data_IF_063988473999
#
_entry.id   IF_063988473999
#
_cell.length_a   1.000
_cell.length_b   1.000
_cell.length_c   1.000
_cell.angle_alpha   90.00
_cell.angle_beta   90.00
_cell.angle_gamma   90.00
#
_symmetry.space_group_name_H-M   'P 1'
#
loop_
_entity.id
_entity.type
_entity.pdbx_description
1 polymer ?
#
# COMPACT_ATOMS: atom_id res chain seq x y z
N UNK A 1 -13.97 1.96 12.06
CA UNK A 1 -12.83 1.29 13.33
C UNK A 1 -12.40 2.33 13.68
N UNK A 2 -11.05 2.40 13.71
CA UNK A 2 -10.51 3.62 13.94
C UNK A 2 -11.00 4.94 14.54
N UNK A 3 -12.09 5.76 13.48
CA UNK A 3 -13.19 6.85 13.90
C UNK A 3 -14.15 6.28 14.51
N UNK A 4 -14.33 5.49 14.66
CA UNK A 4 -15.83 4.73 15.57
C UNK A 4 -14.84 5.29 16.80
N UNK A 5 -13.65 4.55 17.46
CA UNK A 5 -12.92 4.78 18.64
C UNK A 5 -12.91 5.64 19.35
N UNK A 6 -12.61 6.30 18.56
CA UNK A 6 -11.81 7.87 18.44
C UNK A 6 -12.79 8.98 18.71
N UNK A 7 -13.95 8.75 17.90
CA UNK A 7 -14.89 9.71 18.40
C UNK A 7 -16.39 8.57 19.79
N UNK A 8 -16.25 8.19 20.14
CA UNK A 8 -16.63 7.36 21.29
C UNK A 8 -15.61 7.80 22.58
N UNK A 9 -14.76 8.01 22.52
CA UNK A 9 -13.49 8.24 23.26
C UNK A 9 -13.75 10.00 23.18
N UNK A 10 -13.88 10.93 22.53
CA UNK A 10 -14.20 12.31 22.08
C UNK A 10 -15.96 12.37 23.26
N UNK A 11 -16.86 11.59 22.77
CA UNK A 11 -18.00 11.38 23.11
C UNK A 11 -17.71 11.29 24.78
N UNK A 12 -17.34 10.61 25.64
CA UNK A 12 -17.26 10.47 26.72
C UNK A 12 -16.72 11.32 27.27
N UNK A 13 -15.25 11.81 26.87
CA UNK A 13 -14.81 13.55 27.75
C UNK A 13 -16.13 14.20 27.97
N UNK A 14 -16.52 15.02 26.45
CA UNK A 14 -17.57 15.47 26.01
C UNK A 14 -18.97 15.73 27.17
N UNK A 15 -18.74 14.17 27.91
CA UNK A 15 -19.89 14.15 28.43
C UNK A 15 -19.87 14.28 29.83
N UNK A 16 -18.62 14.29 30.10
CA UNK A 16 -17.74 14.32 31.48
C UNK A 16 -17.90 15.75 31.80
N UNK A 17 -17.02 16.67 30.42
CA UNK A 17 -17.41 18.27 30.36
C UNK A 17 -18.97 18.56 30.47
N UNK A 18 -19.51 18.28 29.98
CA UNK A 18 -21.21 18.73 30.40
C UNK A 18 -21.55 18.47 31.51
N UNK A 19 -21.26 17.61 32.32
CA UNK A 19 -21.69 17.21 33.77
C UNK A 19 -21.15 18.14 34.72
N UNK A 20 -19.75 18.60 34.47
CA UNK A 20 -18.84 19.56 34.88
C UNK A 20 -19.43 20.84 34.67
N UNK A 21 -20.06 21.51 33.87
CA UNK A 21 -20.29 22.50 33.41
C UNK A 21 -21.82 22.69 34.08
N UNK A 22 -23.12 21.55 33.58
CA UNK A 22 -23.97 21.37 34.58
C UNK A 22 -23.77 21.96 35.74
N UNK A 23 -23.03 21.56 36.97
CA UNK A 23 -22.50 21.31 38.17
C UNK A 23 -22.22 22.50 38.32
N UNK A 24 -21.51 23.90 37.65
CA UNK A 24 -21.47 24.88 37.38
C UNK A 24 -22.20 26.24 38.02
N UNK A 25 -23.17 25.56 36.72
CA UNK A 25 -24.31 26.78 35.89
C UNK A 25 -25.90 26.68 36.46
N UNK A 26 -25.59 25.51 37.89
CA UNK A 26 -26.92 25.39 38.45
C UNK A 26 -28.13 24.85 37.58
N UNK A 27 -27.69 23.86 36.17
CA UNK A 27 -28.59 22.74 35.02
C UNK A 27 -28.19 21.43 35.33
N UNK A 28 -27.73 21.23 36.78
CA UNK A 28 -27.44 19.94 36.49
C UNK A 28 -28.47 19.04 36.06
N UNK A 29 -29.70 19.12 36.24
CA UNK A 29 -30.66 17.89 35.77
C UNK A 29 -30.54 17.76 34.24
N UNK A 30 -30.64 18.73 33.30
CA UNK A 30 -30.35 18.66 32.19
C UNK A 30 -29.26 17.96 31.66
N UNK A 31 -28.01 18.49 32.27
CA UNK A 31 -26.86 17.93 31.97
C UNK A 31 -26.83 16.34 32.23
N UNK A 32 -27.06 15.88 33.29
CA UNK A 32 -26.95 14.32 33.56
C UNK A 32 -28.06 13.86 32.68
N UNK A 33 -29.24 13.97 32.83
CA UNK A 33 -30.73 13.21 32.13
C UNK A 33 -29.93 13.61 30.55
N UNK A 34 -29.64 14.42 29.75
CA UNK A 34 -29.07 14.27 28.24
C UNK A 34 -28.14 13.66 28.31
N UNK A 35 -26.77 13.94 29.08
CA UNK A 35 -25.56 13.50 28.71
C UNK A 35 -25.84 12.01 29.24
N UNK A 36 -26.92 11.47 29.71
CA UNK A 36 -26.30 9.63 29.90
C UNK A 36 -27.34 8.84 28.88
N UNK A 37 -28.46 9.84 28.42
CA UNK A 37 -29.61 9.73 27.05
C UNK A 37 -28.08 9.59 25.19
N UNK A 38 -27.78 10.62 25.53
CA UNK A 38 -26.45 10.84 24.46
C UNK A 38 -25.56 9.80 24.91
N UNK A 39 -25.53 9.54 25.82
CA UNK A 39 -24.06 8.43 25.67
C UNK A 39 -24.15 6.72 25.34
N UNK A 40 -25.71 7.13 26.02
CA UNK A 40 -26.85 5.43 25.74
C UNK A 40 -26.41 4.96 24.42
N UNK A 41 -27.12 6.39 23.19
CA UNK A 41 -27.62 6.08 22.02
C UNK A 41 -26.00 5.93 21.38
N UNK A 42 -25.15 6.76 21.52
CA UNK A 42 -23.47 6.66 21.15
C UNK A 42 -22.97 4.82 21.23
N UNK A 43 -23.39 4.70 22.26
CA UNK A 43 -22.84 3.18 22.83
C UNK A 43 -23.88 2.06 22.00
N UNK A 44 -24.80 2.92 21.81
CA UNK A 44 -25.89 1.66 21.29
C UNK A 44 -25.62 1.71 19.39
N UNK A 45 -24.82 2.93 18.63
CA UNK A 45 -25.10 3.12 17.30
C UNK A 45 -23.35 2.25 17.22
N UNK A 46 -22.44 2.43 18.29
CA UNK A 46 -21.30 2.03 18.21
C UNK A 46 -21.36 0.70 18.27
N UNK A 47 -22.13 -0.31 18.74
CA UNK A 47 -22.19 -1.74 18.75
C UNK A 47 -23.10 -2.08 17.58
N UNK A 48 -23.99 -1.30 17.05
CA UNK A 48 -25.08 -2.29 16.17
C UNK A 48 -24.16 -1.93 15.09
N UNK A 49 -23.77 -0.62 14.63
CA UNK A 49 -23.39 -0.12 13.14
C UNK A 49 -22.15 -0.11 12.90
N UNK A 50 -21.56 -0.66 14.52
CA UNK A 50 -20.25 -0.16 13.97
C UNK A 50 -19.15 -0.77 12.51
N UNK A 51 -18.51 0.69 12.13
CA UNK A 51 -17.55 0.69 11.10
C UNK A 51 -18.66 0.90 9.87
N UNK A 52 -19.67 0.64 10.22
CA UNK A 52 -20.46 1.41 8.54
C UNK A 52 -20.91 3.06 8.89
N UNK A 53 -21.30 3.52 7.20
CA UNK A 53 -21.53 4.66 7.24
C UNK A 53 -22.48 5.02 8.40
N UNK A 54 -23.64 4.74 8.61
CA UNK A 54 -24.47 5.06 9.98
C UNK A 54 -23.97 5.14 11.01
N UNK A 55 -23.26 4.26 11.29
CA UNK A 55 -21.97 4.81 12.38
C UNK A 55 -20.95 6.37 13.12
N UNK A 56 -20.56 6.38 11.43
CA UNK A 56 -20.11 7.40 11.35
C UNK A 56 -20.84 8.58 11.46
N UNK A 57 -21.78 8.85 10.89
CA UNK A 57 -23.03 9.91 10.86
C UNK A 57 -23.43 9.83 12.27
N UNK A 58 -23.90 8.88 12.57
CA UNK A 58 -24.49 8.81 13.74
C UNK A 58 -23.94 9.29 15.36
N UNK A 59 -22.70 9.44 15.46
CA UNK A 59 -21.65 9.60 16.72
C UNK A 59 -21.27 10.90 16.32
N UNK A 60 -21.63 11.54 14.86
CA UNK A 60 -20.92 12.60 14.57
C UNK A 60 -22.06 13.42 14.82
N UNK A 61 -23.17 12.79 14.93
CA UNK A 61 -24.42 14.28 15.14
C UNK A 61 -24.49 14.18 16.75
N UNK A 62 -24.14 12.88 17.56
CA UNK A 62 -23.87 12.85 19.02
C UNK A 62 -23.18 13.76 19.07
N UNK A 63 -21.70 13.44 18.90
CA UNK A 63 -20.42 14.85 19.22
C UNK A 63 -20.88 16.23 18.94
N UNK A 64 -21.63 16.52 17.90
CA UNK A 64 -22.06 17.63 17.58
C UNK A 64 -23.11 17.68 18.02
N UNK A 65 -24.17 17.18 18.89
CA UNK A 65 -25.06 17.49 20.23
C UNK A 65 -24.94 17.92 21.43
N UNK A 66 -23.38 17.18 21.67
CA UNK A 66 -23.05 17.81 22.61
C UNK A 66 -22.10 18.85 23.18
N UNK A 67 -21.69 19.25 21.66
CA UNK A 67 -21.57 20.96 21.38
C UNK A 67 -22.47 21.82 21.53
N UNK A 68 -23.38 21.44 21.39
CA UNK A 68 -24.76 22.44 21.71
C UNK A 68 -24.97 22.44 22.74
N UNK A 69 -25.29 21.51 23.31
CA UNK A 69 -25.05 20.50 24.99
C UNK A 69 -24.52 21.96 25.80
N UNK A 70 -23.52 21.78 25.66
CA UNK A 70 -21.62 22.61 26.15
C UNK A 70 -22.74 24.06 25.69
N UNK A 71 -22.51 24.47 24.89
CA UNK A 71 -22.50 25.83 24.44
C UNK A 71 -24.41 26.66 25.31
N UNK A 72 -25.47 25.31 25.73
CA UNK A 72 -26.99 25.86 26.22
C UNK A 72 -26.42 25.97 27.80
N UNK A 73 -25.70 24.68 28.62
CA UNK A 73 -25.53 24.64 29.91
C UNK A 73 -24.55 26.18 30.40
N UNK A 74 -23.73 26.28 29.05
CA UNK A 74 -22.42 27.93 29.65
C UNK A 74 -23.04 29.40 28.99
N UNK A 75 -24.75 28.53 28.46
CA UNK A 75 -25.59 30.12 28.74
C UNK A 75 -24.61 31.14 27.26
N UNK A 76 -24.85 29.95 26.42
CA UNK A 76 -24.39 30.62 25.30
C UNK A 76 -22.40 31.51 25.17
N UNK A 77 -21.78 31.18 26.41
CA UNK A 77 -20.51 31.76 26.67
C UNK A 77 -19.79 31.16 25.04
N UNK A 78 -18.88 32.34 24.60
CA UNK A 78 -18.30 32.23 23.51
C UNK A 78 -17.04 31.34 23.50
N UNK A 79 -16.54 30.99 24.27
CA UNK A 79 -15.30 30.08 24.90
C UNK A 79 -15.76 28.27 24.67
N UNK A 80 -17.23 27.91 24.98
CA UNK A 80 -17.76 26.55 24.56
C UNK A 80 -17.88 26.88 22.90
N UNK A 81 -17.60 27.79 21.90
CA UNK A 81 -17.81 27.81 20.35
C UNK A 81 -16.64 27.25 20.04
N UNK A 82 -15.67 27.16 20.70
CA UNK A 82 -14.28 26.26 20.25
C UNK A 82 -14.68 24.80 19.96
N UNK A 83 -15.34 24.92 20.70
CA UNK A 83 -15.96 23.40 20.94
C UNK A 83 -16.04 22.65 19.03
N UNK A 84 -17.14 23.40 18.45
CA UNK A 84 -17.62 23.53 16.97
C UNK A 84 -16.39 23.19 16.27
N UNK A 85 -15.20 23.95 16.18
CA UNK A 85 -13.85 23.86 15.03
C UNK A 85 -13.20 22.65 15.65
N UNK A 86 -13.19 21.97 16.85
CA UNK A 86 -12.57 20.92 17.47
C UNK A 86 -13.33 19.71 16.99
N UNK A 87 -14.82 19.72 16.92
CA UNK A 87 -15.26 19.09 16.42
C UNK A 87 -15.27 18.55 15.21
N UNK A 88 -15.25 19.69 13.93
CA UNK A 88 -15.04 19.80 12.77
C UNK A 88 -13.80 18.92 12.46
N UNK A 89 -12.62 19.40 13.35
CA UNK A 89 -10.95 19.02 13.08
C UNK A 89 -11.19 17.08 13.22
N UNK A 90 -11.95 17.32 14.55
CA UNK A 90 -11.74 15.92 14.74
C UNK A 90 -12.59 14.87 14.01
N UNK A 91 -13.38 15.15 13.14
CA UNK A 91 -14.04 14.43 11.92
C UNK A 91 -13.41 13.73 10.94
N UNK A 92 -12.32 14.38 10.74
CA UNK A 92 -11.29 14.00 9.85
C UNK A 92 -11.10 12.64 10.23
N UNK A 93 -10.87 12.20 11.38
CA UNK A 93 -10.16 11.06 11.81
C UNK A 93 -10.97 9.99 10.60
N UNK A 94 -12.71 10.02 10.21
CA UNK A 94 -13.12 8.99 9.14
C UNK A 94 -12.85 9.40 7.71
N UNK A 95 -11.78 10.18 7.59
CA UNK A 95 -11.35 10.53 6.14
C UNK A 95 -12.65 10.76 5.06
N UNK A 96 -13.40 10.95 5.73
CA UNK A 96 -14.66 10.96 4.88
C UNK A 96 -15.23 12.58 4.66
N UNK A 97 -15.79 13.44 3.41
CA UNK A 97 -16.24 14.91 4.12
C UNK A 97 -17.27 15.04 4.39
N UNK A 98 -18.13 13.32 4.14
CA UNK A 98 -19.94 14.23 4.53
C UNK A 98 -19.86 14.35 5.98
N UNK A 99 -19.80 13.81 6.89
CA UNK A 99 -19.51 14.31 8.41
C UNK A 99 -19.26 15.44 8.55
N UNK A 100 -18.25 16.05 7.94
CA UNK A 100 -17.88 17.09 8.09
C UNK A 100 -19.09 18.13 7.90
N UNK A 101 -19.37 18.10 6.67
CA UNK A 101 -20.77 18.78 6.30
C UNK A 101 -21.51 19.38 6.93
N UNK A 102 -21.83 17.79 7.17
CA UNK A 102 -23.20 17.51 8.15
C UNK A 102 -22.68 18.20 9.24
N UNK A 103 -21.82 17.90 10.00
CA UNK A 103 -21.93 18.62 11.37
C UNK A 103 -21.96 20.33 11.11
N UNK A 104 -21.26 20.87 10.20
CA UNK A 104 -21.09 22.45 9.96
C UNK A 104 -22.49 22.62 9.50
N UNK A 105 -23.15 22.41 8.69
CA UNK A 105 -24.61 22.64 8.48
C UNK A 105 -25.95 22.21 9.92
N UNK A 106 -25.33 21.31 10.58
CA UNK A 106 -26.05 21.03 11.70
C UNK A 106 -25.76 22.19 12.97
N UNK A 107 -24.57 22.94 13.02
CA UNK A 107 -24.30 24.24 13.44
C UNK A 107 -25.32 25.17 13.05
N UNK A 108 -24.67 25.38 12.01
CA UNK A 108 -25.50 26.50 11.06
C UNK A 108 -26.94 26.49 11.39
N UNK A 109 -27.41 25.26 11.14
CA UNK A 109 -28.80 25.36 11.34
C UNK A 109 -29.31 25.41 13.00
N UNK A 110 -28.19 25.14 13.79
CA UNK A 110 -28.28 25.79 15.50
C UNK A 110 -28.27 26.78 15.76
N UNK A 111 -27.42 27.89 14.81
CA UNK A 111 -26.66 29.03 15.46
C UNK A 111 -27.88 30.24 14.84
N UNK A 112 -28.50 29.64 13.91
CA UNK A 112 -29.76 30.77 13.43
C UNK A 112 -30.78 30.53 14.37
N UNK A 113 -31.48 28.88 14.19
CA UNK A 113 -32.45 28.70 14.85
C UNK A 113 -32.21 29.52 16.21
N UNK A 114 -31.16 28.92 17.24
CA UNK A 114 -31.28 29.07 18.51
C UNK A 114 -31.53 30.53 19.12
N UNK A 115 -30.28 31.29 18.22
CA UNK A 115 -30.45 32.82 17.79
C UNK A 115 -31.93 33.72 18.12
N UNK A 116 -32.78 33.00 16.82
CA UNK A 116 -34.04 33.58 16.80
C UNK A 116 -34.99 33.01 17.91
N UNK A 117 -34.91 31.88 18.21
CA UNK A 117 -35.45 31.35 19.36
C UNK A 117 -35.15 32.45 21.00
N UNK A 118 -33.83 32.03 21.24
CA UNK A 118 -33.55 33.32 22.17
C UNK A 118 -33.75 35.00 22.13
N UNK A 119 -33.85 35.30 21.12
CA UNK A 119 -34.30 36.52 20.65
C UNK A 119 -35.74 36.64 21.17
N UNK A 120 -36.60 35.67 21.08
CA UNK A 120 -38.30 35.61 21.35
C UNK A 120 -38.13 35.24 22.92
N UNK A 121 -37.35 34.65 23.32
CA UNK A 121 -37.76 34.76 24.71
C UNK A 121 -37.46 33.12 25.06
N UNK A 122 -37.20 32.43 24.17
CA UNK A 122 -37.57 30.90 24.64
C UNK A 122 -36.91 30.14 25.86
N UNK A 123 -35.98 30.67 26.18
CA UNK A 123 -34.79 30.17 27.16
C UNK A 123 -34.26 29.49 26.28
N UNK A 124 -33.32 29.20 25.18
CA UNK A 124 -32.22 28.64 24.64
C UNK A 124 -31.21 29.56 24.57
N UNK A 125 -30.10 29.35 24.09
CA UNK A 125 -28.95 29.86 24.07
C UNK A 125 -28.17 29.67 22.97
N UNK A 126 -27.76 30.22 21.86
CA UNK A 126 -26.91 30.21 20.89
C UNK A 126 -25.66 31.38 21.66
N UNK A 127 -25.74 32.60 21.96
CA UNK A 127 -24.72 33.43 22.46
C UNK A 127 -25.10 34.15 23.65
N UNK A 128 -24.09 34.74 24.60
CA UNK A 128 -24.91 35.35 25.82
C UNK A 128 -26.12 36.46 25.58
N UNK A 129 -25.96 37.21 24.35
CA UNK A 129 -27.19 37.57 24.24
C UNK A 129 -27.84 37.76 22.43
N UNK A 130 -28.47 37.30 22.12
CA UNK A 130 -29.11 37.51 20.95
C UNK A 130 -28.16 38.63 19.93
N UNK A 131 -27.60 38.21 18.91
CA UNK A 131 -26.74 38.86 17.52
C UNK A 131 -26.50 38.20 16.56
N UNK A 132 -27.45 38.51 15.41
CA UNK A 132 -27.15 37.75 14.55
C UNK A 132 -25.93 38.22 13.54
N UNK A 133 -25.55 39.46 13.78
CA UNK A 133 -24.12 39.71 13.04
C UNK A 133 -22.75 39.41 13.46
N UNK A 134 -23.12 38.48 14.59
CA UNK A 134 -21.82 37.71 14.98
C UNK A 134 -22.18 36.29 14.33
N UNK A 135 -23.47 35.87 14.44
CA UNK A 135 -23.61 34.73 14.08
C UNK A 135 -23.14 34.29 11.98
N UNK A 136 -23.27 35.61 12.02
CA UNK A 136 -22.37 35.71 10.00
C UNK A 136 -21.37 35.75 10.15
N UNK A 137 -20.75 36.17 11.23
CA UNK A 137 -19.22 35.90 11.35
C UNK A 137 -18.58 34.80 11.55
N UNK A 138 -19.76 34.03 12.28
CA UNK A 138 -18.92 32.62 12.64
C UNK A 138 -19.53 31.98 11.43
N UNK A 139 -20.66 31.88 10.65
CA UNK A 139 -20.84 31.23 9.51
C UNK A 139 -19.29 30.91 8.46
N UNK A 140 -19.10 32.47 8.62
CA UNK A 140 -17.86 32.60 7.08
C UNK A 140 -17.17 31.70 7.84
N UNK A 141 -16.72 31.65 9.02
CA UNK A 141 -15.20 30.65 9.40
C UNK A 141 -15.55 29.53 9.44
N UNK A 142 -16.79 29.03 9.76
CA UNK A 142 -17.30 27.77 9.37
C UNK A 142 -17.26 27.12 8.20
N UNK A 143 -17.76 28.20 7.58
CA UNK A 143 -17.32 27.77 6.01
C UNK A 143 -16.34 27.62 5.03
N UNK A 144 -15.28 28.20 5.58
CA UNK A 144 -14.04 28.39 5.08
C UNK A 144 -12.97 26.96 5.87
N UNK A 145 -13.66 26.72 6.71
CA UNK A 145 -12.73 25.73 7.85
C UNK A 145 -13.15 24.84 7.34
N UNK A 146 -14.51 24.28 6.90
CA UNK A 146 -15.51 23.13 6.53
C UNK A 146 -14.70 22.79 4.81
N UNK A 147 -14.59 24.13 4.13
CA UNK A 147 -13.92 23.82 2.43
C UNK A 147 -12.54 23.08 2.59
N UNK A 148 -11.23 23.86 3.50
CA UNK A 148 -9.82 22.98 4.24
C UNK A 148 -9.97 21.68 4.70
N UNK A 149 -11.16 21.49 5.45
CA UNK A 149 -11.10 20.12 5.78
C UNK A 149 -11.35 18.96 5.11
N UNK A 150 -12.94 19.81 3.68
CA UNK A 150 -13.56 18.90 3.20
C UNK A 150 -11.91 18.42 2.01
N UNK A 151 -11.57 19.53 1.50
CA UNK A 151 -10.32 19.50 0.87
C UNK A 151 -8.99 18.06 1.75
N UNK A 152 -8.53 18.74 2.72
CA UNK A 152 -8.24 17.67 3.36
C UNK A 152 -8.71 16.17 3.68
N UNK A 153 -9.85 15.40 4.11
CA UNK A 153 -10.62 14.95 4.06
C UNK A 153 -10.57 13.90 2.81
N UNK A 154 -10.82 14.37 1.32
CA UNK A 154 -10.47 13.95 0.33
C UNK A 154 -9.20 13.32 -0.36
N UNK A 155 -8.20 14.22 0.35
CA UNK A 155 -6.72 14.12 -0.01
C UNK A 155 -6.15 12.88 0.62
N UNK A 156 -6.77 12.79 2.12
CA UNK A 156 -5.87 11.61 3.47
C UNK A 156 -6.69 10.27 3.01
N UNK A 157 -8.19 10.64 2.01
CA UNK A 157 -8.80 9.31 1.72
C UNK A 157 -8.23 8.92 0.35
N UNK A 158 -7.95 9.59 -0.72
CA UNK A 158 -7.14 9.24 -1.40
C UNK A 158 -5.71 8.47 -1.43
N UNK A 159 -5.07 8.73 -0.38
CA UNK A 159 -3.42 8.68 -0.31
C UNK A 159 -3.99 7.28 0.50
N UNK A 160 -4.36 7.27 1.64
CA UNK A 160 -4.89 5.96 2.32
C UNK A 160 -5.11 5.06 1.06
N UNK A 161 -5.80 5.32 0.16
CA UNK A 161 -6.22 4.26 -0.92
C UNK A 161 -5.21 3.90 -1.70
N UNK A 162 -4.28 4.77 -2.00
CA UNK A 162 -3.19 5.02 -2.66
C UNK A 162 -1.63 3.95 -1.85
N UNK A 163 -1.75 4.02 -0.76
CA UNK A 163 -0.98 2.97 0.48
C UNK A 163 -1.83 1.75 0.69
N UNK A 164 -2.95 1.31 0.54
CA UNK A 164 -3.49 0.18 0.63
C UNK A 164 -2.96 -0.73 -0.16
N UNK A 165 -3.29 0.04 -1.92
CA UNK A 165 -3.11 -0.86 -2.82
C UNK A 165 -1.50 -0.99 -3.40
N UNK A 166 -0.80 -0.03 -2.27
CA UNK A 166 0.73 -0.51 -2.63
C UNK A 166 1.51 -1.94 -1.80
N UNK A 167 0.27 -1.18 -0.15
CA UNK A 167 1.08 -2.58 0.28
C UNK A 167 0.63 -3.95 -0.13
N UNK A 168 -1.10 -4.17 -1.09
CA UNK A 168 -1.14 -5.25 -1.47
C UNK A 168 -0.33 -5.50 -2.30
N UNK A 169 0.21 -4.85 -3.88
CA UNK A 169 1.02 -4.99 -4.80
C UNK A 169 1.87 -5.50 -4.05
N UNK A 170 2.58 -5.08 -3.02
CA UNK A 170 4.18 -5.32 -2.11
C UNK A 170 3.83 -6.94 -1.67
N UNK A 171 2.76 -6.93 -1.03
CA UNK A 171 2.89 -7.91 -0.66
C UNK A 171 2.52 -9.55 -1.66
N UNK A 172 1.76 -8.89 -2.43
CA UNK A 172 1.37 -10.22 -3.58
C UNK A 172 2.74 -10.66 -4.34
N UNK A 173 3.82 -9.90 -4.47
CA UNK A 173 5.35 -10.15 -4.69
C UNK A 173 6.20 -11.10 -4.00
N UNK A 174 5.75 -10.38 -2.83
CA UNK A 174 7.10 -10.84 -1.61
C UNK A 174 6.29 -12.20 -0.85
N UNK A 175 6.44 -13.26 -1.20
CA UNK A 175 6.03 -14.53 -0.42
C UNK A 175 7.10 -15.42 0.25
N UNK A 176 6.90 -15.78 1.20
CA UNK A 176 7.62 -16.68 1.88
C UNK A 176 8.58 -17.16 1.27
N UNK A 177 8.35 -17.96 0.21
CA UNK A 177 9.17 -18.88 -0.47
C UNK A 177 10.17 -17.97 -1.58
N UNK A 178 9.97 -16.81 -2.09
CA UNK A 178 10.97 -16.22 -3.24
C UNK A 178 9.56 -14.73 -3.45
N UNK A 179 10.52 -14.17 -5.00
CA UNK A 179 9.75 -13.18 -5.54
C UNK A 179 8.74 -13.51 -6.61
N UNK A 180 7.99 -13.57 -6.79
CA UNK A 180 6.34 -13.93 -7.40
C UNK A 180 6.00 -12.54 -8.91
N UNK A 181 6.77 -12.07 -9.21
CA UNK A 181 6.21 -10.76 -10.35
C UNK A 181 4.74 -11.04 -10.94
N UNK A 182 4.61 -12.18 -11.75
CA UNK A 182 3.66 -12.54 -12.42
C UNK A 182 2.40 -12.29 -11.49
N UNK A 183 2.30 -12.37 -10.34
CA UNK A 183 0.57 -12.07 -9.50
C UNK A 183 0.66 -10.57 -9.35
N UNK A 184 1.53 -9.49 -9.35
CA UNK A 184 1.33 -8.08 -8.84
C UNK A 184 0.36 -7.74 -10.41
N UNK A 185 0.08 -8.24 -11.76
CA UNK A 185 -0.60 -8.01 -12.61
C UNK A 185 -2.15 -8.69 -12.44
N UNK A 186 -2.77 -9.46 -11.18
CA UNK A 186 -3.99 -9.69 -11.01
C UNK A 186 -4.30 -8.84 -9.81
N UNK A 187 -3.75 -8.20 -9.15
CA UNK A 187 -3.95 -7.28 -8.39
C UNK A 187 -5.15 -6.00 -8.84
N UNK A 188 -6.22 -5.88 -8.59
CA UNK A 188 -6.72 -4.49 -9.29
C UNK A 188 -6.13 -3.66 -8.39
N UNK A 189 -5.53 -2.52 -9.04
CA UNK A 189 -5.26 -0.62 -8.78
C UNK A 189 -6.32 -0.02 -9.30
N UNK A 190 -6.87 1.14 -8.50
CA UNK A 190 -7.42 1.74 -9.18
C UNK A 190 -6.52 3.39 -8.96
N UNK A 191 -5.39 3.46 -8.56
CA UNK A 191 -4.79 4.96 -8.21
C UNK A 191 -3.19 4.93 -9.00
N UNK A 192 -3.19 6.25 -9.40
CA UNK A 192 -1.68 6.32 -10.31
C UNK A 192 -0.71 5.39 -10.30
N UNK A 193 -0.41 5.71 -9.01
CA UNK A 193 1.34 5.45 -8.14
C UNK A 193 1.10 3.56 -8.22
N UNK A 194 -0.31 3.03 -7.62
CA UNK A 194 -0.59 1.63 -7.60
C UNK A 194 -0.48 1.17 -9.45
N UNK A 195 -0.89 1.79 -10.30
CA UNK A 195 -1.01 1.51 -11.21
C UNK A 195 0.64 1.24 -12.28
N UNK A 196 1.19 2.31 -11.66
CA UNK A 196 2.64 2.66 -12.58
C UNK A 196 3.52 1.71 -11.41
N UNK A 197 3.87 1.44 -10.45
CA UNK A 197 4.09 -0.03 -9.63
C UNK A 197 3.80 -1.16 -10.34
N UNK A 198 2.69 -1.52 -10.59
CA UNK A 198 1.91 -2.74 -11.48
C UNK A 198 2.80 -2.84 -12.91
N UNK A 199 2.68 -1.87 -13.48
CA UNK A 199 3.74 -1.71 -15.08
C UNK A 199 4.97 -1.97 -15.00
N UNK A 200 5.36 -1.77 -13.48
CA UNK A 200 6.86 -1.93 -13.66
C UNK A 200 7.42 -2.99 -13.18
N UNK A 201 6.56 -3.95 -12.06
CA UNK A 201 6.54 -4.74 -11.95
C UNK A 201 5.95 -6.01 -13.67
N UNK A 202 5.48 -5.72 -13.77
CA UNK A 202 5.27 -6.40 -15.34
C UNK A 202 5.94 -6.85 -16.01
N UNK A 203 6.50 -5.74 -16.47
CA UNK A 203 8.14 -5.24 -16.95
C UNK A 203 9.40 -5.94 -16.78
N UNK A 204 9.39 -6.50 -15.35
CA UNK A 204 10.33 -7.13 -14.25
C UNK A 204 10.26 -8.34 -14.83
N UNK A 205 9.11 -8.89 -14.76
CA UNK A 205 8.72 -10.32 -14.92
C UNK A 205 9.14 -10.93 -16.38
N UNK A 206 8.69 -9.82 -17.80
CA UNK A 206 9.11 -9.82 -19.20
C UNK A 206 10.82 -10.05 -19.05
N UNK A 207 11.08 -9.55 -18.41
CA UNK A 207 12.40 -9.13 -18.68
C UNK A 207 13.53 -10.92 -17.99
N UNK A 208 13.48 -10.91 -16.60
CA UNK A 208 13.11 -12.11 -16.38
C UNK A 208 13.20 -13.55 -16.93
N UNK A 209 11.75 -13.45 -17.49
CA UNK A 209 11.45 -14.72 -18.36
C UNK A 209 12.45 -14.76 -19.23
N UNK A 210 12.62 -13.64 -20.07
CA UNK A 210 13.96 -13.34 -20.97
C UNK A 210 15.32 -14.24 -20.11
N UNK A 211 15.91 -13.91 -19.56
CA UNK A 211 16.83 -14.40 -18.93
C UNK A 211 16.63 -15.54 -18.37
N UNK A 212 15.56 -15.91 -18.22
CA UNK A 212 15.51 -17.35 -17.94
C UNK A 212 16.00 -18.16 -19.03
N UNK A 213 15.07 -17.78 -20.02
CA UNK A 213 14.87 -18.45 -21.75
C UNK A 213 16.60 -18.30 -21.97
N UNK A 214 17.47 -17.12 -22.01
CA UNK A 214 18.52 -17.05 -22.52
C UNK A 214 19.31 -18.62 -21.99
N UNK A 215 19.56 -18.51 -20.80
CA UNK A 215 19.87 -19.19 -19.75
C UNK A 215 20.03 -20.41 -20.12
N UNK A 216 18.38 -20.79 -20.31
CA UNK A 216 18.45 -22.64 -20.58
C UNK A 216 19.26 -22.42 -22.50
N UNK A 217 18.70 -21.74 -23.34
CA UNK A 217 19.63 -21.79 -24.78
C UNK A 217 21.26 -21.64 -24.47
N UNK A 218 22.10 -21.14 -23.45
CA UNK A 218 22.80 -21.27 -22.88
C UNK A 218 23.24 -22.48 -22.97
N UNK A 219 22.90 -23.53 -21.98
CA UNK A 219 22.89 -24.50 -21.26
C UNK A 219 22.94 -25.93 -22.40
N UNK A 220 21.69 -25.41 -23.52
CA UNK A 220 22.06 -26.37 -24.53
C UNK A 220 22.99 -26.16 -25.47
N UNK A 221 23.74 -25.00 -25.78
CA UNK A 221 24.42 -24.70 -26.29
C UNK A 221 25.93 -25.24 -25.73
N UNK A 222 26.31 -25.28 -24.40
CA UNK A 222 27.34 -25.89 -23.45
C UNK A 222 27.53 -26.96 -24.10
N UNK A 223 25.75 -28.05 -24.00
CA UNK A 223 25.64 -29.38 -23.84
C UNK A 223 25.95 -29.88 -25.51
N UNK A 224 25.80 -29.30 -26.49
CA UNK A 224 26.22 -28.75 -27.81
C UNK A 224 28.12 -29.07 -27.58
N UNK A 225 28.73 -28.19 -27.29
CA UNK A 225 30.14 -27.74 -27.09
C UNK A 225 30.59 -29.21 -26.45
N UNK A 226 29.74 -29.53 -25.32
CA UNK A 226 31.01 -30.76 -24.66
C UNK A 226 30.77 -32.04 -25.82
N UNK A 227 29.57 -32.18 -25.58
CA UNK A 227 29.60 -33.73 -27.38
C UNK A 227 30.66 -33.58 -28.19
N UNK A 228 30.84 -31.86 -28.91
CA UNK A 228 31.50 -31.53 -29.88
C UNK A 228 32.68 -31.86 -29.67
N UNK A 229 33.24 -31.86 -28.52
CA UNK A 229 34.69 -31.40 -27.96
C UNK A 229 34.87 -33.26 -27.51
N UNK A 230 34.45 -33.43 -27.44
CA UNK A 230 34.04 -35.28 -26.98
C UNK A 230 34.64 -36.34 -28.08
N UNK A 231 33.49 -35.90 -29.40
CA UNK A 231 34.14 -36.64 -30.58
C UNK A 231 35.30 -36.21 -31.42
N UNK A 232 35.40 -34.68 -31.13
CA UNK A 232 36.95 -33.97 -31.86
C UNK A 232 38.11 -34.75 -30.97
N UNK A 233 37.57 -35.47 -29.82
CA UNK A 233 39.33 -35.61 -28.87
C UNK A 233 38.85 -37.05 -29.01
N UNK A 234 38.25 -37.86 -29.60
CA UNK A 234 37.83 -39.43 -29.68
C UNK A 234 38.35 -39.28 -31.12
N UNK A 235 38.14 -38.54 -32.39
CA UNK A 235 38.84 -38.54 -33.74
C UNK A 235 40.19 -38.34 -33.63
N UNK A 236 40.60 -37.19 -32.86
CA UNK A 236 42.29 -37.29 -32.43
C UNK A 236 42.86 -38.12 -32.02
N UNK A 237 42.14 -38.52 -30.78
CA UNK A 237 43.18 -40.05 -30.27
C UNK A 237 43.03 -41.39 -31.55
N UNK A 238 41.99 -41.21 -32.39
CA UNK A 238 42.01 -41.98 -33.63
C UNK A 238 43.08 -41.52 -34.11
N UNK A 239 43.51 -40.49 -34.81
CA UNK A 239 44.09 -40.25 -35.78
C UNK A 239 45.72 -40.35 -35.59
N UNK A 240 46.09 -40.14 -34.01
CA UNK A 240 47.22 -40.28 -33.39
C UNK A 240 47.66 -42.06 -33.53
N UNK A 241 46.54 -43.00 -33.54
CA UNK A 241 46.96 -44.23 -33.25
C UNK A 241 47.26 -44.50 -35.04
N UNK A 242 46.74 -44.17 -36.14
CA UNK A 242 47.13 -44.50 -37.14
C UNK A 242 48.82 -43.73 -37.77
N UNK A 243 48.72 -42.67 -37.22
CA UNK A 243 50.07 -42.11 -37.66
C UNK A 243 50.80 -42.83 -36.97
N UNK A 244 50.66 -43.18 -35.61
CA UNK A 244 51.87 -44.51 -34.77
C UNK A 244 51.68 -46.00 -36.12
N UNK A 245 49.97 -46.50 -36.17
CA UNK A 245 50.52 -47.18 -37.67
C UNK A 245 51.07 -46.99 -38.55
N UNK A 246 50.84 -46.23 -39.42
CA UNK A 246 52.26 -45.77 -40.24
C UNK A 246 53.94 -45.50 -40.19
N UNK A 247 53.75 -45.41 -38.61
CA UNK A 247 55.23 -45.10 -38.50
C UNK A 247 56.01 -46.15 -38.21
N UNK A 248 55.30 -47.12 -37.76
CA UNK A 248 55.71 -48.71 -37.09
C UNK A 248 55.70 -49.49 -38.79
N UNK A 249 54.96 -49.31 -39.74
CA UNK A 249 55.02 -49.46 -41.51
C UNK A 249 55.93 -48.72 -42.11
N UNK A 250 56.54 -47.43 -41.99
CA UNK A 250 57.71 -47.15 -42.31
C UNK A 250 58.97 -47.58 -41.77
N UNK A 251 58.93 -47.80 -40.31
CA UNK A 251 60.18 -49.03 -40.07
C UNK A 251 60.24 -50.14 -40.21
N UNK A 252 59.25 -51.15 -40.52
CA UNK A 252 59.66 -52.58 -41.31
C UNK A 252 59.47 -52.07 -42.26
N UNK A 253 59.19 -50.76 -43.60
CA UNK A 253 59.65 -50.49 -44.83
C UNK A 253 61.01 -50.03 -44.92
N UNK A 254 61.45 -49.45 -43.87
CA UNK A 254 63.14 -48.99 -43.84
C UNK A 254 64.04 -50.10 -43.58
N UNK A 255 63.50 -51.01 -42.80
CA UNK A 255 64.06 -52.66 -42.22
C UNK A 255 64.45 -53.42 -43.78
N UNK A 256 62.81 -53.41 -44.24
CA UNK A 256 63.23 -54.68 -45.88
C UNK A 256 64.11 -53.68 -46.49
N UNK A 257 64.39 -52.96 -46.51
CA UNK A 257 65.01 -51.79 -47.52
C UNK A 257 66.60 -52.18 -47.44
N UNK A 258 66.84 -51.93 -45.92
CA UNK A 258 68.26 -52.46 -45.78
C UNK A 258 68.97 -53.41 -46.07
N UNK A 259 67.43 -54.68 -45.26
CA UNK A 259 67.78 -56.08 -45.67
C UNK A 259 68.39 -56.33 -47.07
N UNK A 260 67.05 -55.57 -48.50
CA UNK A 260 67.51 -55.80 -49.62
C UNK A 260 68.62 -55.12 -49.70
N UNK A 261 69.49 -53.90 -49.97
CA UNK A 261 70.31 -53.61 -50.01
C UNK A 261 71.59 -54.33 -49.58
N UNK A 262 71.30 -54.83 -48.64
CA UNK A 262 72.88 -55.95 -48.46
C UNK A 262 72.51 -57.16 -48.75
N UNK A 263 71.87 -57.38 -48.97
CA UNK A 263 71.14 -58.69 -50.04
C UNK A 263 71.88 -58.63 -51.48
N UNK A 264 71.76 -57.46 -52.44
CA UNK A 264 71.69 -56.91 -53.71
C UNK A 264 73.62 -56.82 -53.10
N UNK A 265 74.52 -55.96 -52.22
CA UNK A 265 75.29 -56.06 -51.99
C UNK A 265 76.42 -57.26 -52.27
N UNK A 266 75.65 -58.36 -51.37
CA UNK A 266 76.16 -59.44 -51.08
C UNK A 266 75.73 -60.11 -52.04
N UNK A 267 75.14 -60.32 -53.48
CA UNK A 267 74.95 -60.96 -54.23
C UNK A 267 76.30 -60.51 -55.05
N UNK A 268 76.25 -59.26 -55.31
CA UNK A 268 77.25 -58.34 -55.95
C UNK A 268 79.12 -58.67 -55.80
N UNK A 269 79.20 -59.05 -54.51
CA UNK A 269 80.63 -59.97 -53.85
C UNK A 269 80.14 -61.37 -54.62
N UNK A 270 79.24 -61.74 -54.51
CA UNK A 270 79.34 -63.44 -54.93
C UNK A 270 79.82 -63.54 -56.56
N UNK A 271 78.99 -62.97 -57.05
CA UNK A 271 79.41 -62.58 -58.61
C UNK A 271 80.83 -62.44 -58.96
N UNK A 272 81.26 -61.48 -58.06
CA UNK A 272 82.73 -61.29 -57.89
C UNK A 272 83.83 -62.07 -58.09
N UNK A 273 83.38 -62.87 -57.24
CA UNK A 273 84.06 -63.86 -56.46
C UNK A 273 84.25 -65.02 -57.70
N UNK A 274 82.46 -65.05 -58.04
CA UNK A 274 82.95 -66.23 -59.10
C UNK A 274 83.22 -66.35 -61.08
N UNK A 275 83.99 -64.75 -61.32
CA UNK A 275 84.29 -64.59 -62.18
C UNK A 275 86.00 -64.43 -62.49
#
# INVERSE_FOLDING_TARGET
>A
MLGDRVLLLSIGLSALAAVILGSTFVEAGLAWGLSALLVGLALGIYVVCRGTFLSSMGLTLIQTLFVILHIQLARGMIEFHFGVFVTLALVLVYRDWRPIVFSAVTFAVHHVLFDRLQAAGFGLYCLSQPNFGVIVIHAIYVVIQTALEVLLAIKMAHMGRQGAELGQLVSSVDQNDGIVLAQATQVRVDTPLATVLQSTLARMDTVVASIRGTTASMEVACTEIAHGNQDLSGRTESQASALQQTAASMEQLSSTVKQNADNARQANQLAQSAS
#
